data_IF_048997426800
#
_entry.id   IF_048997426800
#
_cell.length_a   1.000
_cell.length_b   1.000
_cell.length_c   1.000
_cell.angle_alpha   90.00
_cell.angle_beta   90.00
_cell.angle_gamma   90.00
#
_symmetry.space_group_name_H-M   'P 1'
#
loop_
_entity.id
_entity.type
_entity.pdbx_description
1 polymer ?
#
# COMPACT_ATOMS: atom_id res chain seq x y z
N UNK A 1 -3.54 6.35 -3.18
CA UNK A 1 -4.42 7.33 -3.67
C UNK A 1 -3.99 7.41 -5.42
N UNK A 2 -2.45 7.23 -5.86
CA UNK A 2 -2.38 7.50 -7.19
C UNK A 2 -3.24 6.78 -8.39
N UNK A 3 -3.24 5.29 -7.72
CA UNK A 3 -4.00 4.35 -8.71
C UNK A 3 -5.34 4.71 -9.11
N UNK A 4 -6.29 5.72 -8.32
CA UNK A 4 -7.54 5.81 -8.02
C UNK A 4 -7.82 7.44 -8.30
N UNK A 5 -6.64 8.21 -7.74
CA UNK A 5 -6.74 9.85 -8.83
C UNK A 5 -5.60 9.73 -9.58
N UNK A 6 -6.02 10.54 -10.36
CA UNK A 6 -4.96 10.78 -11.45
C UNK A 6 -3.64 12.01 -10.91
N UNK A 7 -2.59 11.04 -10.29
CA UNK A 7 -1.66 12.12 -9.53
C UNK A 7 -0.10 12.46 -10.96
N UNK A 8 0.78 13.09 -10.58
CA UNK A 8 1.91 13.23 -11.49
C UNK A 8 2.45 12.20 -11.62
N UNK A 9 2.77 11.11 -10.51
CA UNK A 9 3.20 9.87 -10.93
C UNK A 9 2.35 8.20 -11.33
N UNK A 10 1.00 8.92 -11.49
CA UNK A 10 0.10 8.30 -11.60
C UNK A 10 0.38 6.75 -13.13
N UNK A 11 0.90 7.90 -14.55
CA UNK A 11 1.63 7.05 -15.62
C UNK A 11 2.63 6.14 -15.18
N UNK A 12 3.56 6.73 -14.64
CA UNK A 12 4.88 5.93 -13.98
C UNK A 12 4.43 5.18 -12.96
N UNK A 13 3.32 5.08 -12.52
CA UNK A 13 3.47 3.14 -11.37
C UNK A 13 2.54 2.48 -12.30
N UNK A 14 1.91 2.98 -13.34
CA UNK A 14 0.75 2.40 -14.47
C UNK A 14 1.80 1.37 -15.44
N UNK A 15 2.75 2.39 -15.69
CA UNK A 15 4.17 1.63 -16.99
C UNK A 15 4.98 0.42 -16.16
N UNK A 16 5.15 1.47 -14.84
CA UNK A 16 6.28 0.38 -13.85
C UNK A 16 5.12 -1.62 -13.55
N UNK A 17 3.93 -1.39 -13.29
CA UNK A 17 2.94 -2.46 -13.08
C UNK A 17 2.43 -3.32 -14.01
N UNK A 18 2.58 -2.57 -14.88
CA UNK A 18 2.22 -3.47 -16.25
C UNK A 18 3.71 -3.81 -17.37
N UNK A 19 4.52 -3.37 -16.68
CA UNK A 19 5.69 -3.91 -17.73
C UNK A 19 6.96 -5.00 -16.86
N UNK A 20 6.74 -4.86 -15.75
CA UNK A 20 7.20 -6.04 -14.90
C UNK A 20 6.18 -6.92 -14.30
N UNK A 21 5.85 -8.34 -15.07
CA UNK A 21 5.08 -8.85 -14.26
C UNK A 21 5.78 -9.17 -12.32
N UNK A 22 4.74 -8.43 -11.84
CA UNK A 22 4.93 -7.95 -10.19
C UNK A 22 3.87 -8.76 -9.41
N UNK A 23 3.53 -9.42 -8.18
CA UNK A 23 2.12 -9.69 -7.45
C UNK A 23 2.38 -8.18 -6.68
N UNK A 24 0.99 -8.28 -6.87
CA UNK A 24 0.89 -7.01 -5.71
C UNK A 24 -0.08 -7.54 -4.54
N UNK A 25 0.79 -7.26 -3.90
CA UNK A 25 0.15 -7.83 -2.35
C UNK A 25 0.04 -6.51 -1.57
N UNK A 26 -1.01 -6.18 -0.44
CA UNK A 26 -1.58 -5.82 0.51
C UNK A 26 -2.39 -6.29 2.02
N UNK A 27 -2.13 -5.46 3.03
CA UNK A 27 -2.93 -6.03 4.27
C UNK A 27 -4.70 -5.71 3.45
N UNK A 28 -5.63 -6.50 4.45
CA UNK A 28 -6.87 -5.75 4.19
C UNK A 28 -7.41 -4.88 4.66
N UNK A 29 -6.54 -4.11 5.43
CA UNK A 29 -6.49 -2.73 5.64
C UNK A 29 -6.79 -2.36 4.47
N UNK A 30 -6.25 -2.46 3.41
CA UNK A 30 -6.39 -1.53 2.20
C UNK A 30 -7.42 -1.65 1.99
N UNK A 31 -8.39 -2.89 1.88
CA UNK A 31 -10.28 -2.16 2.11
C UNK A 31 -10.98 -1.39 2.35
N UNK A 32 -10.79 -1.35 3.92
CA UNK A 32 -11.25 -0.20 4.24
C UNK A 32 -10.58 1.03 3.78
N UNK A 33 -9.51 1.42 3.97
CA UNK A 33 -8.59 3.08 3.58
C UNK A 33 -9.22 3.56 1.74
N UNK A 34 -9.55 2.35 1.33
CA UNK A 34 -9.99 2.78 0.00
C UNK A 34 -11.76 3.59 -0.32
N UNK A 35 -12.24 2.44 0.81
CA UNK A 35 -13.85 2.94 1.15
C UNK A 35 -14.13 4.00 1.42
N UNK A 36 -12.80 4.34 3.18
CA UNK A 36 -12.89 5.31 3.65
C UNK A 36 -12.34 6.84 2.41
N UNK A 37 -11.47 6.18 2.19
CA UNK A 37 -10.90 7.51 1.03
C UNK A 37 -11.84 7.96 0.64
N UNK A 38 -12.88 7.04 -0.52
CA UNK A 38 -13.92 7.30 -1.28
C UNK A 38 -15.02 8.08 -0.78
N UNK A 39 -14.99 7.75 0.66
CA UNK A 39 -16.41 8.06 1.60
C UNK A 39 -15.90 9.72 1.70
N UNK A 40 -14.33 9.77 1.69
CA UNK A 40 -13.95 11.47 2.26
C UNK A 40 -14.24 12.10 0.87
N UNK A 41 -14.01 11.34 -0.49
CA UNK A 41 -13.79 12.04 -1.80
C UNK A 41 -14.57 11.88 -2.58
N UNK A 42 -16.17 11.90 -2.49
CA UNK A 42 -16.66 11.00 -3.27
C UNK A 42 -16.48 11.97 -4.88
N UNK A 43 -16.18 12.60 -5.24
CA UNK A 43 -16.02 13.76 -6.46
C UNK A 43 -15.15 13.29 -7.42
N UNK A 44 -13.86 12.56 -6.83
CA UNK A 44 -12.20 12.21 -7.10
C UNK A 44 -12.44 10.90 -7.27
N UNK A 45 -13.03 9.59 -6.33
CA UNK A 45 -12.80 8.30 -6.20
C UNK A 45 -14.26 7.52 -7.12
N UNK A 46 -14.54 7.35 -7.67
CA UNK A 46 -15.82 6.25 -7.92
C UNK A 46 -15.71 5.62 -7.62
N UNK A 47 -16.59 4.15 -7.61
CA UNK A 47 -16.66 3.14 -6.58
C UNK A 47 -15.77 2.19 -7.53
N UNK A 48 -16.54 2.02 -9.02
CA UNK A 48 -15.91 0.72 -9.66
C UNK A 48 -14.51 0.77 -9.49
N UNK A 49 -13.85 2.13 -9.53
CA UNK A 49 -12.24 2.18 -9.44
C UNK A 49 -11.67 1.29 -8.41
N UNK A 50 -11.92 1.94 -7.29
CA UNK A 50 -11.91 0.93 -5.70
C UNK A 50 -11.86 -0.87 -6.18
N UNK A 51 -13.02 -1.11 -6.89
CA UNK A 51 -13.08 -2.95 -7.10
C UNK A 51 -11.59 -3.43 -7.92
N UNK A 52 -11.61 -2.21 -9.31
CA UNK A 52 -10.67 -2.39 -10.02
C UNK A 52 -9.29 -2.68 -9.40
N UNK A 53 -9.00 -1.86 -8.67
CA UNK A 53 -7.83 -1.85 -7.67
C UNK A 53 -7.46 -3.31 -6.77
N UNK A 54 -8.90 -3.47 -6.44
CA UNK A 54 -8.78 -4.61 -4.75
C UNK A 54 -8.56 -6.03 -6.17
N UNK A 55 -8.76 -6.08 -7.33
CA UNK A 55 -8.90 -7.28 -7.60
C UNK A 55 -7.94 -7.46 -8.72
N UNK A 56 -6.80 -6.33 -8.44
CA UNK A 56 -5.38 -6.80 -9.22
C UNK A 56 -4.55 -6.87 -8.09
N UNK A 57 -5.02 -6.35 -6.66
CA UNK A 57 -4.14 -6.98 -5.25
C UNK A 57 -4.34 -8.02 -4.23
N UNK A 58 -3.95 -8.73 -4.42
CA UNK A 58 -3.58 -9.88 -3.26
C UNK A 58 -3.58 -9.18 -1.62
N UNK A 59 -4.75 -9.18 -1.10
CA UNK A 59 -5.55 -8.70 0.06
C UNK A 59 -4.87 -9.76 0.59
N UNK A 60 -3.91 -9.64 2.21
CA UNK A 60 -3.14 -10.73 3.37
C UNK A 60 -4.14 -10.43 4.20
N UNK A 61 -4.70 -11.44 5.32
CA UNK A 61 -4.92 -11.15 6.57
C UNK A 61 -4.48 -10.66 7.28
N UNK A 62 -4.67 -9.63 8.07
CA UNK A 62 -4.03 -9.09 9.35
C UNK A 62 -4.64 -9.93 10.73
N UNK A 63 -3.30 -10.50 11.11
CA UNK A 63 -3.29 -11.33 12.34
C UNK A 63 -3.01 -10.77 13.46
N UNK A 64 -2.80 -11.01 14.74
CA UNK A 64 -2.60 -10.55 15.78
C UNK A 64 -1.19 -10.24 16.15
N UNK A 65 -0.18 -11.44 15.19
CA UNK A 65 1.37 -10.92 15.17
C UNK A 65 1.62 -9.59 14.66
N UNK A 66 0.65 -9.30 13.39
CA UNK A 66 0.59 -8.25 12.70
C UNK A 66 0.59 -6.98 13.43
N UNK A 67 -0.48 -6.75 14.73
CA UNK A 67 -0.72 -5.90 15.03
C UNK A 67 0.36 -5.63 16.47
N UNK A 68 0.73 -6.57 16.80
CA UNK A 68 2.11 -7.06 17.73
C UNK A 68 3.06 -5.78 17.19
N UNK A 69 3.60 -6.52 16.00
CA UNK A 69 4.63 -6.11 15.69
C UNK A 69 4.30 -4.69 14.48
N UNK A 70 3.34 -4.24 14.56
CA UNK A 70 3.09 -2.54 13.95
C UNK A 70 3.57 -1.62 15.31
N UNK A 71 3.21 -2.40 16.25
CA UNK A 71 3.81 -1.19 17.71
C UNK A 71 5.20 -1.00 17.99
N UNK A 72 5.89 -1.73 16.94
CA UNK A 72 7.60 -1.41 17.37
C UNK A 72 8.33 -0.51 16.14
N UNK A 73 6.92 -0.04 15.14
CA UNK A 73 7.50 0.20 13.99
C UNK A 73 7.44 2.26 13.97
N UNK A 74 7.04 2.79 15.40
CA UNK A 74 7.35 3.97 15.46
C UNK A 74 8.49 4.80 14.65
N UNK A 75 7.96 6.31 14.24
CA UNK A 75 6.84 7.20 13.99
C UNK A 75 5.44 6.56 13.86
N UNK A 76 5.96 5.90 12.87
CA UNK A 76 4.49 5.28 11.62
C UNK A 76 3.21 5.21 12.50
N UNK A 77 2.01 6.07 11.85
CA UNK A 77 0.49 5.63 12.38
C UNK A 77 0.62 4.39 12.04
N UNK A 78 -0.75 3.82 12.91
CA UNK A 78 -1.27 2.57 13.03
C UNK A 78 -1.23 1.81 11.62
N UNK A 79 -1.43 2.56 10.84
CA UNK A 79 -2.48 1.40 9.54
C UNK A 79 -0.73 1.75 9.05
N UNK A 80 -0.01 2.24 9.00
CA UNK A 80 1.55 2.45 8.14
C UNK A 80 1.88 1.32 8.52
N UNK A 81 1.79 1.11 9.95
CA UNK A 81 2.98 0.21 10.55
C UNK A 81 2.08 -1.02 10.72
N UNK A 82 0.57 -1.13 10.58
CA UNK A 82 0.39 -2.63 10.11
C UNK A 82 0.43 -3.14 8.54
N UNK A 83 0.75 -2.22 7.72
CA UNK A 83 0.79 -3.03 6.13
C UNK A 83 2.34 -3.24 6.46
N UNK A 84 3.23 -2.43 7.15
CA UNK A 84 4.56 -2.79 7.30
C UNK A 84 4.96 -3.86 7.32
N UNK A 85 4.21 -4.50 8.97
CA UNK A 85 4.35 -5.54 9.67
C UNK A 85 4.10 -6.79 8.61
N UNK A 86 2.70 -6.47 8.15
CA UNK A 86 2.15 -7.15 6.62
C UNK A 86 2.83 -7.72 6.20
N UNK A 87 3.83 -6.87 5.43
CA UNK A 87 4.49 -6.93 4.13
C UNK A 87 5.88 -7.87 4.62
N UNK A 88 6.49 -7.21 5.93
CA UNK A 88 7.78 -8.21 6.65
C UNK A 88 7.33 -9.62 6.60
N UNK A 89 6.04 -9.53 7.48
CA UNK A 89 5.68 -11.28 7.67
C UNK A 89 5.16 -12.28 6.37
N UNK A 90 5.21 -11.77 5.04
CA UNK A 90 4.77 -12.29 3.90
C UNK A 90 6.03 -12.27 3.03
N UNK A 91 6.96 -11.75 3.72
CA UNK A 91 8.39 -11.35 2.97
C UNK A 91 8.35 -10.87 2.05
N UNK A 92 7.82 -9.65 1.38
CA UNK A 92 7.63 -8.78 0.08
C UNK A 92 9.34 -8.34 -0.54
N UNK A 93 9.32 -9.01 -1.55
CA UNK A 93 10.44 -8.11 -1.86
C UNK A 93 10.82 -6.74 -2.10
N UNK A 94 9.55 -6.07 -1.99
CA UNK A 94 9.95 -4.38 -2.05
C UNK A 94 8.50 -3.69 -1.56
N UNK A 95 8.82 -2.33 -1.35
CA UNK A 95 7.47 -1.78 -0.64
C UNK A 95 7.03 -0.60 -1.92
N UNK A 96 6.55 -0.81 -2.66
CA UNK A 96 5.91 0.63 -3.32
C UNK A 96 5.14 1.58 -2.38
N UNK A 97 5.69 2.67 -2.41
CA UNK A 97 5.15 4.14 -1.28
C UNK A 97 5.86 5.47 -1.96
N UNK A 98 5.21 6.27 -1.55
CA UNK A 98 5.50 7.72 -2.22
C UNK A 98 6.01 7.99 -0.85
N UNK A 99 5.48 7.81 0.10
CA UNK A 99 5.45 8.55 1.31
C UNK A 99 6.83 8.74 2.27
N UNK A 100 7.55 9.54 2.46
CA UNK A 100 8.97 9.53 2.57
C UNK A 100 9.03 8.56 4.42
N UNK A 101 8.02 9.12 5.32
CA UNK A 101 8.29 8.00 6.48
C UNK A 101 8.19 6.26 6.48
N UNK A 102 7.05 6.18 5.60
CA UNK A 102 6.94 4.57 5.13
C UNK A 102 8.18 4.61 4.42
N UNK A 103 8.80 5.08 3.43
CA UNK A 103 9.66 4.96 2.68
C UNK A 103 10.59 4.23 3.64
N UNK A 104 11.32 5.28 4.37
CA UNK A 104 12.24 5.19 5.45
C UNK A 104 12.19 4.07 6.69
N UNK A 105 11.52 3.63 7.25
CA UNK A 105 10.84 2.48 8.11
C UNK A 105 10.95 1.57 6.99
N UNK A 106 10.03 1.23 5.95
CA UNK A 106 10.69 0.04 5.22
C UNK A 106 12.43 -0.44 5.01
N UNK A 107 13.16 0.96 4.74
CA UNK A 107 14.20 0.43 4.15
C UNK A 107 14.76 -0.29 5.74
N UNK A 108 14.60 1.02 6.86
CA UNK A 108 15.30 0.05 8.30
C UNK A 108 14.61 -0.93 8.53
N UNK A 109 13.75 -1.84 8.11
CA UNK A 109 13.47 -3.29 8.12
C UNK A 109 13.64 -3.83 7.29
N UNK A 110 14.66 -3.12 5.78
CA UNK A 110 15.86 -4.24 5.04
C UNK A 110 15.38 -4.06 3.92
N UNK A 111 13.88 -4.17 3.62
CA UNK A 111 12.99 -3.91 2.28
C UNK A 111 13.39 -2.81 1.21
N UNK A 112 13.37 -3.19 -0.20
CA UNK A 112 13.16 -2.25 -1.10
C UNK A 112 12.36 -1.29 -0.88
N UNK A 113 12.62 -0.31 -1.53
CA UNK A 113 11.36 0.55 -1.74
C UNK A 113 11.52 1.64 -3.40
N UNK A 114 10.16 1.06 -3.91
CA UNK A 114 9.67 1.43 -5.35
C UNK A 114 9.12 2.46 -5.35
N UNK A 115 9.26 3.61 -6.01
CA UNK A 115 8.40 4.76 -6.20
C UNK A 115 9.11 5.71 -7.48
N UNK A 116 8.02 4.83 -8.84
CA UNK A 116 8.18 5.31 -9.64
C UNK A 116 7.72 7.08 -9.76
N UNK A 117 8.54 7.28 -11.15
CA UNK A 117 8.37 8.84 -10.81
C UNK A 117 8.47 9.18 -12.70
#
# INVERSE_FOLDING_TARGET
MKLLIDEAESDALLHELTTTARDLVASWLLLAELHCAAGRNPSLIEFDAITTVLDAVTLIDVTRGDLLSAGTHAPLRSNDAIHLATALRVGVDEVLTYDGERSASAKRSGLRVLAPS
#
